data_IF_310676794490
#
_entry.id   IF_310676794490
#
_cell.length_a   1.000
_cell.length_b   1.000
_cell.length_c   1.000
_cell.angle_alpha   90.00
_cell.angle_beta   90.00
_cell.angle_gamma   90.00
#
_symmetry.space_group_name_H-M   'P 1'
#
loop_
_entity.id
_entity.type
_entity.pdbx_description
1 polymer ?
#
# COMPACT_ATOMS: atom_id res chain seq x y z
N UNK A 1 -19.62 2.58 -6.60
CA UNK A 1 -17.69 2.37 -7.34
C UNK A 1 -17.80 1.58 -5.77
N UNK A 2 -17.28 0.07 -5.53
CA UNK A 2 -16.60 -0.76 -4.89
C UNK A 2 -15.67 0.02 -4.23
N UNK A 3 -15.43 -0.05 -2.80
CA UNK A 3 -14.80 0.25 -1.94
C UNK A 3 -14.00 -0.69 -1.12
N UNK A 4 -12.78 -0.75 -0.72
CA UNK A 4 -11.48 -2.06 -0.20
C UNK A 4 -11.00 -0.86 0.60
N UNK A 5 -11.06 -2.38 1.82
CA UNK A 5 -9.45 -2.13 2.87
C UNK A 5 -8.88 -3.38 2.62
N UNK A 6 -7.41 -3.18 2.81
CA UNK A 6 -6.40 -3.70 2.50
C UNK A 6 -5.56 -4.31 3.47
N UNK A 7 -5.37 -5.58 3.57
CA UNK A 7 -4.43 -6.42 4.94
C UNK A 7 -3.43 -7.25 3.70
N UNK A 8 -2.07 -6.45 4.96
CA UNK A 8 -0.50 -7.06 4.59
C UNK A 8 -0.71 -8.07 6.37
N UNK A 9 -0.03 -9.17 5.86
CA UNK A 9 0.02 -10.41 6.87
C UNK A 9 -0.74 -10.26 7.93
N UNK A 10 -1.61 -10.40 7.80
CA UNK A 10 -3.25 -10.12 8.42
C UNK A 10 -3.49 -8.85 9.05
N UNK A 11 -2.55 -7.92 9.17
CA UNK A 11 -2.59 -6.45 9.69
C UNK A 11 -3.34 -5.37 8.96
N UNK A 12 -4.25 -4.47 9.11
CA UNK A 12 -4.87 -3.21 8.05
C UNK A 12 -3.62 -2.63 7.79
N UNK A 13 -4.16 -2.07 6.36
CA UNK A 13 -3.19 -0.93 5.58
C UNK A 13 -4.14 0.55 6.36
N UNK A 14 -3.30 1.47 6.97
CA UNK A 14 -3.62 2.36 7.26
C UNK A 14 -3.60 3.66 6.60
N UNK A 15 -2.34 3.88 6.82
CA UNK A 15 -1.51 4.61 5.14
C UNK A 15 -0.11 4.83 5.06
N UNK A 16 0.50 5.79 4.17
CA UNK A 16 1.96 5.90 4.00
C UNK A 16 2.47 6.57 5.26
N UNK A 17 4.30 6.44 5.55
CA UNK A 17 4.28 7.02 6.56
C UNK A 17 5.58 7.85 6.24
N UNK A 18 6.94 7.99 6.75
CA UNK A 18 8.23 8.62 6.70
C UNK A 18 8.73 7.54 5.29
N UNK A 19 9.58 8.45 4.45
CA UNK A 19 10.31 8.08 3.55
C UNK A 19 11.11 7.33 3.92
N UNK A 20 11.22 6.10 3.48
CA UNK A 20 12.38 4.86 4.08
C UNK A 20 13.10 4.47 2.62
N UNK A 21 13.07 4.94 1.64
CA UNK A 21 13.92 4.41 0.13
C UNK A 21 13.37 5.45 -0.95
N UNK A 22 14.35 5.01 -2.02
CA UNK A 22 14.17 5.52 -3.07
C UNK A 22 13.78 4.33 -3.98
N UNK A 23 12.41 4.49 -5.02
CA UNK A 23 12.35 3.24 -5.82
C UNK A 23 12.54 4.12 -7.81
N UNK A 24 12.81 3.54 -8.53
CA UNK A 24 13.05 3.74 -10.25
C UNK A 24 11.68 3.88 -10.34
N UNK A 25 11.54 5.32 -11.15
CA UNK A 25 10.15 5.11 -11.39
C UNK A 25 10.68 4.69 -13.41
N UNK A 26 11.78 4.27 -13.36
CA UNK A 26 12.08 3.69 -14.87
C UNK A 26 12.36 4.82 -16.14
N UNK A 27 12.59 6.29 -15.66
CA UNK A 27 13.69 6.97 -16.94
C UNK A 27 14.54 6.72 -16.52
N UNK A 28 15.35 7.42 -17.85
CA UNK A 28 16.88 7.54 -18.03
C UNK A 28 17.67 8.65 -17.27
N UNK A 29 16.92 9.57 -16.73
CA UNK A 29 17.01 10.76 -16.12
C UNK A 29 16.67 10.49 -14.62
N UNK A 30 15.58 9.83 -14.28
CA UNK A 30 15.51 9.84 -12.71
C UNK A 30 15.56 9.02 -11.80
N UNK A 31 15.60 10.48 -10.88
CA UNK A 31 16.09 10.29 -9.22
C UNK A 31 15.46 9.89 -8.27
N UNK A 32 14.26 8.79 -8.84
CA UNK A 32 13.74 7.85 -8.55
C UNK A 32 12.40 8.64 -7.69
N UNK A 33 11.42 8.05 -7.33
CA UNK A 33 10.34 7.94 -6.40
C UNK A 33 10.63 8.34 -4.85
N UNK A 34 10.47 8.38 -4.11
CA UNK A 34 10.36 8.61 -2.68
C UNK A 34 9.24 6.97 -2.45
N UNK A 35 9.62 6.06 -1.69
CA UNK A 35 9.39 5.01 -1.08
C UNK A 35 9.00 5.33 0.31
N UNK A 36 7.99 5.40 0.80
CA UNK A 36 7.21 5.50 2.35
C UNK A 36 7.01 4.28 2.83
N UNK A 37 6.98 4.14 4.19
CA UNK A 37 6.43 3.10 5.13
C UNK A 37 5.29 2.98 5.18
N UNK A 38 4.72 1.99 5.27
CA UNK A 38 3.54 1.48 5.72
C UNK A 38 3.38 1.11 7.07
N UNK A 39 1.80 1.95 7.53
CA UNK A 39 1.38 2.37 8.61
C UNK A 39 0.80 1.06 8.75
N UNK A 40 0.47 0.12 9.29
CA UNK A 40 -0.02 -1.13 9.50
C UNK A 40 -0.93 -1.11 11.13
N UNK A 41 -1.94 -1.71 11.10
CA UNK A 41 -2.54 -1.76 12.86
C UNK A 41 -3.61 -2.78 12.46
N UNK A 42 -3.60 -3.35 13.89
CA UNK A 42 -4.54 -4.94 14.59
C UNK A 42 -6.24 -4.14 13.68
N UNK A 43 -6.32 -3.07 14.54
CA UNK A 43 -7.81 -2.28 14.25
C UNK A 43 -8.16 -2.06 12.99
N UNK A 44 -9.59 -2.66 12.70
CA UNK A 44 -10.11 -2.50 11.25
C UNK A 44 -10.53 -1.06 11.02
N UNK A 45 -11.26 -0.38 11.80
CA UNK A 45 -11.73 0.68 11.94
C UNK A 45 -10.55 2.17 11.58
N UNK A 46 -9.46 1.48 11.79
CA UNK A 46 -8.04 2.25 11.08
C UNK A 46 -7.83 2.35 9.93
N UNK A 47 -8.55 1.06 9.56
CA UNK A 47 -8.04 1.23 8.09
C UNK A 47 -8.43 1.77 7.16
N UNK A 48 -7.32 2.06 5.66
CA UNK A 48 -7.46 2.92 4.51
C UNK A 48 -8.87 2.32 3.54
N UNK A 49 -10.08 3.14 3.38
CA UNK A 49 -10.52 2.45 2.58
C UNK A 49 -10.14 3.28 0.89
N UNK A 50 -10.11 2.19 0.45
CA UNK A 50 -9.76 2.49 -1.09
C UNK A 50 -10.79 2.33 -1.83
N UNK A 51 -11.44 3.26 -2.54
CA UNK A 51 -12.14 3.19 -3.82
C UNK A 51 -12.09 2.85 -5.25
N UNK A 52 -12.44 2.12 -5.89
CA UNK A 52 -12.48 1.69 -7.05
C UNK A 52 -11.15 1.25 -7.40
N UNK A 53 -11.31 0.53 -8.71
CA UNK A 53 -10.25 -0.53 -8.95
C UNK A 53 -9.07 -0.40 -9.75
N UNK A 54 -8.71 1.30 -10.03
CA UNK A 54 -7.83 2.01 -10.72
C UNK A 54 -6.72 2.38 -9.38
N UNK A 55 -7.43 2.69 -8.15
CA UNK A 55 -6.37 2.89 -6.98
C UNK A 55 -6.13 1.42 -6.64
N UNK A 56 -7.04 0.62 -6.78
CA UNK A 56 -6.30 -0.59 -5.62
C UNK A 56 -5.28 -0.99 -6.23
N UNK A 57 -4.56 -0.53 -7.44
CA UNK A 57 -3.43 -1.32 -8.54
C UNK A 57 -2.41 -0.19 -7.91
N UNK A 58 -2.69 1.03 -7.72
CA UNK A 58 -2.12 2.08 -7.62
C UNK A 58 -1.36 1.74 -5.80
N UNK A 59 -2.15 1.49 -5.54
CA UNK A 59 -1.85 1.02 -3.42
C UNK A 59 -1.00 -0.39 -3.50
N UNK A 60 -1.94 -1.29 -4.82
CA UNK A 60 -0.70 -2.40 -4.57
C UNK A 60 1.00 -2.10 -4.76
N UNK A 61 1.06 -1.47 -6.12
CA UNK A 61 2.45 -0.97 -6.28
C UNK A 61 3.18 -0.12 -5.01
N UNK A 62 2.66 0.62 -4.53
CA UNK A 62 3.09 1.38 -3.12
C UNK A 62 3.51 0.16 -2.20
N UNK A 63 3.02 -0.50 -2.12
CA UNK A 63 3.04 -1.78 -1.16
C UNK A 63 4.44 -2.37 -1.27
N UNK A 64 3.78 -3.17 -2.82
CA UNK A 64 5.65 -3.72 -3.44
C UNK A 64 6.65 -2.82 -3.01
N UNK A 65 6.77 -1.64 -3.45
CA UNK A 65 7.83 -0.68 -3.50
C UNK A 65 8.08 -0.32 -2.11
N UNK A 66 6.98 -0.07 -1.05
CA UNK A 66 7.47 -0.14 0.13
C UNK A 66 8.28 -1.52 0.86
N UNK A 67 7.28 -2.48 0.70
CA UNK A 67 7.91 -3.44 0.96
C UNK A 67 9.40 -4.24 0.87
N UNK A 68 9.91 -3.78 -0.27
CA UNK A 68 11.08 -3.77 -1.33
C UNK A 68 12.23 -2.93 -0.70
N UNK A 69 11.40 -1.92 -0.38
CA UNK A 69 12.61 -0.94 0.27
C UNK A 69 12.56 -1.22 1.68
N UNK A 70 11.90 -1.44 2.84
CA UNK A 70 12.04 -1.73 4.03
C UNK A 70 12.99 -3.24 4.44
N UNK A 71 12.84 -4.12 3.38
CA UNK A 71 12.81 -5.34 3.72
C UNK A 71 12.20 -6.18 4.20
N UNK A 72 10.45 -6.25 4.04
CA UNK A 72 9.24 -6.70 4.88
C UNK A 72 9.01 -7.59 3.50
N UNK A 73 8.74 -8.88 3.78
CA UNK A 73 8.24 -9.57 3.42
C UNK A 73 6.28 -9.88 3.44
N UNK A 74 5.99 -10.03 2.01
CA UNK A 74 4.73 -10.30 2.44
C UNK A 74 4.20 -11.70 2.15
N UNK A 75 3.76 -12.19 3.25
CA UNK A 75 3.30 -13.73 2.65
C UNK A 75 1.70 -13.84 1.91
N UNK A 76 1.23 -12.53 2.87
CA UNK A 76 -0.38 -12.45 2.40
C UNK A 76 -0.82 -11.07 2.16
N UNK A 77 -1.24 -10.69 0.97
CA UNK A 77 -1.88 -9.66 0.35
C UNK A 77 -3.48 -9.88 0.66
N UNK A 78 -4.50 -9.07 1.00
CA UNK A 78 -5.87 -9.18 0.75
C UNK A 78 -6.14 -8.01 0.85
N UNK A 79 -7.88 -7.93 -0.18
CA UNK A 79 -8.75 -6.56 -0.69
C UNK A 79 -10.03 -7.45 0.17
N UNK A 80 -10.15 -6.45 0.88
CA UNK A 80 -11.73 -6.65 1.26
C UNK A 80 -12.86 -6.02 0.87
N UNK A 81 -14.19 -6.20 0.41
CA UNK A 81 -14.70 -5.36 0.08
C UNK A 81 -15.07 -5.02 1.10
N UNK A 82 -15.28 -3.45 1.44
CA UNK A 82 -16.23 -2.87 2.29
C UNK A 82 -17.61 -2.37 2.19
N UNK A 83 -17.73 -2.18 1.18
CA UNK A 83 -19.10 -1.54 0.38
C UNK A 83 -18.96 -1.18 -1.03
N UNK A 84 -20.21 -0.78 -1.93
CA UNK A 84 -20.31 -0.01 -2.76
C UNK A 84 -20.98 1.16 -2.42
N UNK A 85 -19.89 2.66 -2.86
CA UNK A 85 -20.28 3.87 -2.93
C UNK A 85 -20.96 4.72 -4.16
#
# INVERSE_FOLDING_TARGET
MNAYNIKINGKWFVETGDVVGMTNSGGWYDTGKATRSLILSDNQDKAKQVEGMRNLNSYYNKIYDSARATGMEIEKLTFVKVGEV
#
